data_IF_139381896495
#
_entry.id   IF_139381896495
#
_cell.length_a   1.000
_cell.length_b   1.000
_cell.length_c   1.000
_cell.angle_alpha   90.00
_cell.angle_beta   90.00
_cell.angle_gamma   90.00
#
_symmetry.space_group_name_H-M   'P 1'
#
loop_
_entity.id
_entity.type
_entity.pdbx_description
1 polymer ?
#
# COMPACT_ATOMS: atom_id res chain seq x y z
N UNK A 1 -14.59 33.07 -5.67
CA UNK A 1 -15.71 33.12 -5.37
C UNK A 1 -15.75 31.72 -4.36
N UNK A 2 -15.03 31.96 -3.28
CA UNK A 2 -14.99 33.16 -2.10
C UNK A 2 -16.34 33.54 -1.61
N UNK A 3 -16.82 31.89 -0.76
CA UNK A 3 -18.41 32.61 0.18
C UNK A 3 -18.71 31.29 0.48
N UNK A 4 -18.58 30.14 0.73
CA UNK A 4 -18.71 28.78 0.77
C UNK A 4 -18.28 28.69 1.98
N UNK A 5 -17.21 28.59 2.03
CA UNK A 5 -16.60 28.24 3.50
C UNK A 5 -16.60 28.82 4.87
N UNK A 6 -17.13 30.03 5.10
CA UNK A 6 -17.22 30.58 6.01
C UNK A 6 -18.31 30.27 6.70
N UNK A 7 -19.29 29.59 6.69
CA UNK A 7 -20.66 29.13 7.75
C UNK A 7 -20.72 28.13 8.20
N UNK A 8 -19.08 27.38 8.13
CA UNK A 8 -19.36 26.04 9.14
C UNK A 8 -18.32 25.50 10.23
N UNK A 9 -18.14 27.36 10.50
CA UNK A 9 -17.18 27.04 12.30
C UNK A 9 -18.30 27.40 13.40
N UNK A 10 -19.53 27.93 13.60
CA UNK A 10 -20.04 28.79 15.15
C UNK A 10 -21.09 27.72 15.84
N UNK A 11 -21.30 26.26 15.13
CA UNK A 11 -22.35 25.67 15.97
C UNK A 11 -21.92 24.14 16.97
N UNK A 12 -20.43 24.36 16.74
CA UNK A 12 -19.97 22.87 17.37
C UNK A 12 -19.63 22.88 18.81
N UNK A 13 -19.33 24.13 19.36
CA UNK A 13 -18.79 24.61 20.72
C UNK A 13 -19.65 24.35 21.80
N UNK A 14 -20.89 23.72 21.64
CA UNK A 14 -21.45 23.85 23.01
C UNK A 14 -21.65 22.29 24.05
N UNK A 15 -20.85 21.69 22.96
CA UNK A 15 -20.68 19.78 24.12
C UNK A 15 -19.50 19.62 24.58
N UNK A 16 -18.08 20.18 24.49
CA UNK A 16 -17.16 20.35 24.40
C UNK A 16 -16.34 19.53 23.63
N UNK A 17 -16.58 19.21 22.37
CA UNK A 17 -16.33 18.61 21.14
C UNK A 17 -14.86 19.19 20.33
N UNK A 18 -14.13 18.06 19.92
CA UNK A 18 -13.16 18.90 19.30
C UNK A 18 -13.48 18.50 17.57
N UNK A 19 -13.01 19.41 16.70
CA UNK A 19 -13.18 18.98 15.39
C UNK A 19 -11.89 20.06 14.40
N UNK A 20 -11.31 18.86 13.76
CA UNK A 20 -10.15 19.15 12.99
C UNK A 20 -10.68 19.47 11.35
N UNK A 21 -11.36 20.19 10.92
CA UNK A 21 -11.58 20.43 9.59
C UNK A 21 -10.38 21.01 8.88
N UNK A 22 -9.48 19.77 8.71
CA UNK A 22 -8.15 20.14 7.59
C UNK A 22 -8.61 21.03 6.56
N UNK A 23 -8.35 22.33 7.10
CA UNK A 23 -7.93 23.68 6.00
C UNK A 23 -6.69 24.24 6.36
N UNK A 24 -6.28 25.34 5.11
CA UNK A 24 -5.39 26.26 5.49
C UNK A 24 -4.66 26.81 6.98
N UNK A 25 -5.83 27.26 7.40
CA UNK A 25 -5.81 27.77 8.86
C UNK A 25 -5.35 26.87 9.92
N UNK A 26 -6.04 25.93 9.93
CA UNK A 26 -5.84 24.45 10.97
C UNK A 26 -4.27 23.84 10.90
N UNK A 27 -3.92 23.75 9.06
CA UNK A 27 -2.54 23.45 9.21
C UNK A 27 -1.40 24.41 9.24
N UNK A 28 -1.54 25.66 9.32
CA UNK A 28 -0.68 26.88 10.33
C UNK A 28 -0.49 26.69 11.43
N UNK A 29 -1.90 26.30 12.17
CA UNK A 29 -1.79 26.32 13.92
C UNK A 29 -1.24 24.92 14.39
N UNK A 30 -1.41 24.01 13.33
CA UNK A 30 -0.36 22.56 13.68
C UNK A 30 0.67 22.31 12.84
N UNK A 31 1.26 23.51 12.26
CA UNK A 31 2.18 23.69 11.71
C UNK A 31 2.78 22.36 10.58
N UNK A 32 1.41 22.15 10.01
CA UNK A 32 1.64 20.20 9.15
C UNK A 32 2.78 20.93 7.71
N UNK A 33 3.98 20.23 7.87
CA UNK A 33 4.77 20.74 6.76
C UNK A 33 4.25 19.75 5.72
N UNK A 34 4.66 20.44 4.74
CA UNK A 34 4.14 19.69 3.16
C UNK A 34 3.03 19.40 2.87
N UNK A 35 1.99 20.06 3.85
CA UNK A 35 0.81 19.13 3.80
C UNK A 35 -0.45 19.75 1.97
N UNK A 36 -0.73 19.09 1.20
CA UNK A 36 -1.39 19.13 0.33
C UNK A 36 -2.67 19.24 0.96
N UNK A 37 -3.62 19.57 -0.67
CA UNK A 37 -5.37 19.63 -0.51
C UNK A 37 -5.37 18.68 -1.99
N UNK A 38 -6.33 17.74 -2.10
CA UNK A 38 -7.07 17.36 -3.26
C UNK A 38 -8.03 18.37 -3.44
N UNK A 39 -8.12 18.52 -4.67
CA UNK A 39 -9.09 19.31 -5.45
C UNK A 39 -10.42 19.27 -5.65
N UNK A 40 -11.46 20.09 -5.21
CA UNK A 40 -12.60 20.24 -5.10
C UNK A 40 -13.71 19.03 -5.87
N UNK A 41 -13.23 18.82 -6.95
CA UNK A 41 -13.70 17.56 -7.73
C UNK A 41 -13.79 16.30 -7.17
N UNK A 42 -13.39 16.17 -6.09
CA UNK A 42 -12.63 14.74 -5.57
C UNK A 42 -13.22 15.00 -4.19
N UNK A 43 -13.77 16.02 -3.85
CA UNK A 43 -14.03 16.01 -2.49
C UNK A 43 -13.46 16.93 -1.55
N UNK A 44 -12.27 17.44 -1.86
CA UNK A 44 -11.46 18.19 -0.97
C UNK A 44 -10.45 17.21 -0.14
N UNK A 45 -10.05 17.50 0.68
CA UNK A 45 -9.34 16.32 2.08
C UNK A 45 -8.01 16.79 2.23
N UNK A 46 -6.69 16.61 3.53
CA UNK A 46 -5.67 16.45 3.73
C UNK A 46 -5.57 15.49 2.71
N UNK A 47 -4.15 15.48 1.73
CA UNK A 47 -3.37 14.31 1.33
C UNK A 47 -2.81 13.52 2.32
N UNK A 48 -2.55 12.68 2.67
CA UNK A 48 -1.84 11.82 3.75
C UNK A 48 -0.81 11.12 3.00
N UNK A 49 0.05 10.80 3.05
CA UNK A 49 1.39 9.68 2.52
C UNK A 49 2.85 9.94 3.47
N UNK A 50 3.74 8.79 2.82
CA UNK A 50 4.92 9.18 3.84
C UNK A 50 5.73 10.07 3.99
N UNK A 51 5.24 11.14 2.84
CA UNK A 51 5.88 12.55 3.03
C UNK A 51 5.64 13.48 4.20
N UNK A 52 4.32 13.28 4.20
CA UNK A 52 3.26 14.46 4.82
C UNK A 52 2.74 14.17 6.57
N UNK A 53 2.62 12.82 7.02
CA UNK A 53 1.83 12.19 8.06
C UNK A 53 2.94 11.32 8.97
N UNK A 54 2.92 11.05 10.21
CA UNK A 54 1.63 11.26 10.91
C UNK A 54 1.82 13.17 11.63
N UNK A 55 0.48 13.63 12.60
CA UNK A 55 0.62 14.49 12.93
C UNK A 55 0.37 14.35 14.40
N UNK A 56 1.24 14.71 15.51
CA UNK A 56 1.19 14.73 16.71
C UNK A 56 0.16 15.89 17.39
N UNK A 57 -0.68 15.89 17.79
CA UNK A 57 -1.11 16.66 19.03
C UNK A 57 -0.63 16.98 20.00
N UNK A 58 -0.18 18.46 20.63
CA UNK A 58 0.54 18.59 21.64
C UNK A 58 -0.03 18.76 23.11
N UNK A 59 -1.50 18.98 23.05
CA UNK A 59 -2.63 18.92 23.58
C UNK A 59 -3.48 17.37 23.99
N UNK A 60 -3.27 17.06 25.36
CA UNK A 60 -3.72 15.90 25.67
C UNK A 60 -5.29 16.19 26.14
N UNK A 61 -5.83 17.32 26.49
CA UNK A 61 -6.64 18.10 26.97
C UNK A 61 -8.29 17.59 26.71
N UNK A 62 -8.02 17.21 25.23
CA UNK A 62 -9.32 16.61 24.11
C UNK A 62 -10.05 15.51 24.67
N UNK A 63 -8.29 14.29 24.75
CA UNK A 63 -8.75 13.11 25.29
C UNK A 63 -10.04 12.70 25.80
N UNK A 64 -10.55 11.78 25.21
CA UNK A 64 -11.79 11.36 26.69
C UNK A 64 -11.59 10.73 27.47
N UNK A 65 -12.19 10.24 28.62
CA UNK A 65 -12.34 9.60 29.55
C UNK A 65 -12.84 8.43 29.96
N UNK A 66 -14.15 8.62 29.51
CA UNK A 66 -15.53 7.72 30.33
C UNK A 66 -16.11 7.10 29.02
N UNK A 67 -16.24 7.89 28.40
CA UNK A 67 -17.31 7.59 27.22
C UNK A 67 -17.17 8.72 26.10
N UNK A 68 -17.13 8.49 24.52
CA UNK A 68 -17.41 9.25 23.64
C UNK A 68 -17.77 9.13 22.24
N UNK A 69 -17.33 9.73 21.47
CA UNK A 69 -17.77 9.71 19.77
C UNK A 69 -16.49 9.69 18.92
N UNK A 70 -15.83 9.08 17.92
CA UNK A 70 -14.34 9.68 17.18
C UNK A 70 -15.33 9.34 15.49
N UNK A 71 -15.47 10.01 14.29
CA UNK A 71 -15.68 10.23 13.73
C UNK A 71 -14.59 11.08 12.65
N UNK A 72 -14.64 10.20 11.44
CA UNK A 72 -13.30 10.91 10.74
C UNK A 72 -14.59 10.60 8.74
N UNK A 73 -14.59 11.43 7.81
CA UNK A 73 -14.40 10.88 6.36
C UNK A 73 -12.22 10.54 6.22
N UNK A 74 -12.36 9.53 5.63
CA UNK A 74 -11.22 9.06 5.65
C UNK A 74 -11.10 8.07 4.02
N UNK A 75 -10.31 8.20 2.91
CA UNK A 75 -10.00 7.71 1.81
C UNK A 75 -8.56 6.43 1.89
N UNK A 76 -8.87 5.68 1.70
CA UNK A 76 -7.56 4.62 1.85
C UNK A 76 -7.04 4.37 0.43
N UNK A 77 -5.62 4.66 0.04
CA UNK A 77 -4.84 4.27 -1.03
C UNK A 77 -3.93 3.02 -1.18
N UNK A 78 -3.31 3.63 0.43
CA UNK A 78 -2.48 2.07 0.39
C UNK A 78 -2.82 1.19 1.24
N UNK A 79 -3.38 0.17 1.66
CA UNK A 79 -3.98 -1.17 2.06
C UNK A 79 -2.59 -1.26 2.91
N UNK A 80 -3.15 -1.28 4.77
CA UNK A 80 -1.91 -1.37 5.75
C UNK A 80 -2.04 -2.59 6.66
N UNK A 81 -1.57 -3.37 7.27
CA UNK A 81 -1.47 -4.24 8.14
C UNK A 81 -2.13 -3.49 9.41
N UNK A 82 -1.64 -2.32 9.74
CA UNK A 82 -1.68 -1.67 10.97
C UNK A 82 -1.74 -0.13 10.21
N UNK A 83 -2.58 0.35 10.04
CA UNK A 83 -2.79 1.66 9.45
C UNK A 83 -3.77 2.45 10.55
N UNK A 84 -3.30 3.60 10.46
CA UNK A 84 -4.49 4.25 11.67
C UNK A 84 -5.32 5.88 11.36
N UNK A 85 -5.74 6.12 11.50
CA UNK A 85 -6.84 7.27 11.05
C UNK A 85 -6.27 8.70 12.32
N UNK A 86 -6.47 8.24 13.47
CA UNK A 86 -6.58 8.85 14.61
C UNK A 86 -6.36 8.31 16.05
N UNK A 87 -5.51 8.62 16.69
CA UNK A 87 -5.33 7.51 18.16
C UNK A 87 -4.39 8.16 18.90
N UNK A 88 -4.70 7.70 20.40
CA UNK A 88 -3.69 7.88 21.02
C UNK A 88 -3.55 6.40 21.90
N UNK A 89 -2.35 5.61 21.46
CA UNK A 89 -2.30 4.43 21.50
C UNK A 89 -1.08 4.02 21.83
N UNK A 90 -0.63 2.51 22.62
CA UNK A 90 0.53 2.11 23.09
C UNK A 90 0.30 0.30 22.76
N UNK A 91 0.97 -0.59 21.81
CA UNK A 91 0.75 -1.59 21.32
C UNK A 91 2.10 -2.39 21.69
N UNK A 92 2.90 -2.79 22.51
CA UNK A 92 4.15 -2.99 22.37
C UNK A 92 3.83 -5.08 23.20
N UNK A 93 3.15 -5.55 22.46
CA UNK A 93 3.19 -7.40 22.97
C UNK A 93 2.39 -7.29 24.75
N UNK A 94 3.33 -6.62 25.53
CA UNK A 94 2.66 -6.89 27.10
C UNK A 94 1.89 -5.11 27.49
N UNK A 95 2.48 -4.51 27.01
CA UNK A 95 2.07 -2.68 27.11
C UNK A 95 0.78 -2.23 26.43
N UNK A 96 -0.74 -2.43 26.11
CA UNK A 96 -1.62 -2.29 25.56
C UNK A 96 -2.61 -1.41 26.12
N UNK A 97 -2.62 -0.11 26.01
CA UNK A 97 -2.80 1.19 26.27
C UNK A 97 -3.74 2.18 24.97
N UNK A 98 -4.57 2.64 25.47
CA UNK A 98 -5.36 4.00 24.63
C UNK A 98 -6.41 3.57 23.84
N UNK A 99 -6.16 3.85 22.21
CA UNK A 99 -7.49 3.65 21.43
C UNK A 99 -6.84 4.37 20.35
N UNK A 100 -7.65 3.62 19.35
CA UNK A 100 -7.01 4.24 17.63
C UNK A 100 -8.08 3.45 16.71
N UNK A 101 -8.90 4.34 15.79
CA UNK A 101 -9.40 4.33 14.64
C UNK A 101 -8.56 4.31 13.77
N UNK A 102 -8.75 3.09 12.63
CA UNK A 102 -7.85 2.44 12.18
C UNK A 102 -8.81 1.83 11.03
N UNK A 103 -7.38 1.35 10.38
CA UNK A 103 -8.04 -0.01 9.12
C UNK A 103 -6.78 -1.07 8.75
N UNK A 104 -7.38 -1.90 8.77
CA UNK A 104 -5.96 -3.49 8.07
C UNK A 104 -6.45 -2.99 6.47
N UNK A 105 -5.74 -4.76 5.95
CA UNK A 105 -5.52 -4.59 4.43
C UNK A 105 -7.22 -4.64 3.95
N UNK A 106 -7.88 -4.77 4.51
CA UNK A 106 -9.19 -4.74 4.05
C UNK A 106 -10.55 -4.22 4.68
N UNK A 107 -10.16 -4.00 5.99
CA UNK A 107 -11.68 -3.41 6.64
C UNK A 107 -10.96 -2.20 7.73
N UNK A 108 -12.12 -1.23 8.21
CA UNK A 108 -11.96 -0.49 8.78
C UNK A 108 -11.89 -1.02 10.69
N UNK A 109 -11.04 -0.37 11.18
CA UNK A 109 -10.70 -0.88 12.78
C UNK A 109 -10.75 0.05 13.75
N UNK A 110 -11.31 -0.61 14.87
CA UNK A 110 -11.04 0.24 16.19
C UNK A 110 -10.43 -0.41 17.59
N UNK A 111 -9.60 -0.24 17.92
CA UNK A 111 -9.21 -0.61 18.76
C UNK A 111 -9.20 0.44 20.04
N UNK A 112 -9.33 -0.42 21.54
CA UNK A 112 -9.70 0.32 22.44
C UNK A 112 -9.33 -0.44 24.11
N UNK A 113 -8.72 0.33 25.01
CA UNK A 113 -7.99 -0.22 26.16
C UNK A 113 -9.16 0.50 27.62
N UNK A 114 -9.08 -0.26 28.31
CA UNK A 114 -10.07 0.22 29.60
C UNK A 114 -9.85 -0.33 30.63
N UNK A 115 -9.94 0.28 31.80
CA UNK A 115 -9.71 -0.03 33.02
C UNK A 115 -10.37 -1.75 33.66
N UNK A 116 -11.74 -1.91 33.41
CA UNK A 116 -12.40 -2.81 33.66
C UNK A 116 -11.73 -4.14 32.58
N UNK A 117 -11.29 -3.93 31.71
CA UNK A 117 -10.68 -4.55 30.92
C UNK A 117 -9.63 -5.56 31.28
N UNK A 118 -8.33 -4.28 31.68
CA UNK A 118 -6.96 -4.26 32.12
C UNK A 118 -6.84 -5.69 32.54
N UNK A 119 -5.85 -6.63 32.75
CA UNK A 119 -5.62 -7.80 32.77
C UNK A 119 -3.87 -7.57 33.69
N UNK A 120 -3.65 -6.50 33.51
CA UNK A 120 -2.19 -6.31 34.44
C UNK A 120 -1.07 -5.06 33.66
N UNK A 121 -1.09 -5.03 32.50
CA UNK A 121 -0.29 -4.55 31.53
C UNK A 121 -1.52 -3.73 30.28
N UNK A 122 -2.47 -3.89 30.63
CA UNK A 122 -3.88 -3.25 29.51
C UNK A 122 -3.98 -4.62 28.53
N UNK A 123 -5.36 -4.29 27.95
CA UNK A 123 -5.93 -4.99 26.71
C UNK A 123 -6.28 -4.30 25.85
N UNK A 124 -5.39 -4.53 24.81
CA UNK A 124 -6.27 -3.53 23.65
C UNK A 124 -7.40 -4.92 22.94
N UNK A 125 -8.85 -4.39 23.18
CA UNK A 125 -9.78 -4.95 22.18
C UNK A 125 -9.57 -4.56 20.84
N UNK A 126 -9.66 -4.88 19.57
CA UNK A 126 -9.88 -4.67 18.42
C UNK A 126 -11.51 -5.03 18.09
N UNK A 127 -11.99 -3.93 17.10
CA UNK A 127 -13.10 -4.09 16.13
C UNK A 127 -13.04 -4.26 15.10
N UNK A 128 -13.31 -5.05 13.95
CA UNK A 128 -13.16 -4.68 12.52
C UNK A 128 -14.82 -4.63 11.85
N UNK A 129 -14.57 -3.96 10.91
CA UNK A 129 -16.01 -3.62 10.15
C UNK A 129 -16.81 -4.59 9.55
N UNK A 130 -15.87 -5.91 9.60
CA UNK A 130 -16.73 -6.91 9.51
C UNK A 130 -16.98 -7.50 7.75
N UNK A 131 -17.95 -7.56 7.01
CA UNK A 131 -18.12 -7.73 5.92
C UNK A 131 -18.45 -6.22 4.97
N UNK A 132 -18.14 -5.00 5.93
CA UNK A 132 -18.23 -3.88 5.11
C UNK A 132 -16.81 -3.44 4.67
N UNK A 133 -16.24 -4.12 3.91
CA UNK A 133 -14.52 -3.92 3.03
C UNK A 133 -14.84 -2.42 3.01
N UNK A 134 -13.75 -1.76 2.55
CA UNK A 134 -13.37 -0.33 1.93
C UNK A 134 -12.83 -0.29 0.56
N UNK A 135 -13.15 0.62 0.29
CA UNK A 135 -12.48 0.62 -1.82
C UNK A 135 -11.50 1.52 -1.38
N UNK A 136 -10.81 1.00 -2.39
CA UNK A 136 -9.57 1.94 -2.73
C UNK A 136 -9.77 3.33 -3.36
N UNK A 137 -9.92 4.31 -2.97
CA UNK A 137 -9.31 5.91 -3.39
C UNK A 137 -10.74 6.71 -3.22
N UNK A 138 -12.27 5.64 -2.42
CA UNK A 138 -13.05 6.53 -2.59
C UNK A 138 -13.46 6.78 -0.80
N UNK A 139 -14.32 7.68 -0.34
CA UNK A 139 -14.53 7.92 0.51
C UNK A 139 -15.65 7.31 1.23
N UNK A 140 -15.11 7.30 2.73
CA UNK A 140 -15.80 6.32 3.68
C UNK A 140 -16.27 7.12 5.14
N UNK A 141 -17.46 7.17 5.51
CA UNK A 141 -17.48 7.93 6.41
C UNK A 141 -16.92 6.98 7.85
N UNK A 142 -16.25 7.18 8.78
CA UNK A 142 -16.33 5.89 10.02
C UNK A 142 -16.38 6.33 11.08
N UNK A 143 -17.03 5.76 12.37
CA UNK A 143 -17.71 6.30 13.47
C UNK A 143 -17.51 5.33 14.24
N UNK A 144 -16.59 5.33 15.82
CA UNK A 144 -16.60 4.44 16.56
C UNK A 144 -17.06 5.04 17.42
N UNK A 145 -17.95 4.46 18.47
CA UNK A 145 -19.09 5.09 19.99
C UNK A 145 -18.42 4.41 20.94
N UNK A 146 -18.29 4.91 22.35
CA UNK A 146 -17.99 3.75 23.31
C UNK A 146 -18.54 4.46 24.51
N UNK A 147 -19.69 3.86 25.22
CA UNK A 147 -20.68 4.07 25.97
C UNK A 147 -19.85 3.96 28.09
N UNK A 148 -18.63 3.59 27.62
CA UNK A 148 -18.66 3.36 29.02
C UNK A 148 -18.90 1.87 29.04
N UNK A 149 -19.45 0.99 28.48
CA UNK A 149 -19.48 -0.67 28.71
C UNK A 149 -19.46 -1.19 27.46
N UNK A 150 -20.19 -0.41 25.81
CA UNK A 150 -19.99 -1.00 24.75
C UNK A 150 -19.20 -0.30 23.65
N UNK A 151 -18.76 -0.82 23.00
CA UNK A 151 -18.16 -0.44 22.07
C UNK A 151 -18.75 -0.87 20.54
N UNK A 152 -18.72 0.18 19.77
CA UNK A 152 -19.53 0.43 18.30
C UNK A 152 -18.55 0.79 17.16
N UNK A 153 -18.96 0.28 16.19
CA UNK A 153 -18.37 0.69 14.60
C UNK A 153 -19.07 0.69 13.56
N UNK A 154 -18.93 1.64 12.88
CA UNK A 154 -19.89 2.47 12.03
C UNK A 154 -19.27 2.88 10.81
N UNK A 155 -19.83 2.42 9.55
CA UNK A 155 -19.13 2.62 8.23
C UNK A 155 -20.34 3.27 7.15
N UNK A 156 -20.17 4.11 7.03
CA UNK A 156 -21.49 4.93 6.17
C UNK A 156 -22.94 5.03 6.50
N UNK A 157 -22.66 5.36 8.11
CA UNK A 157 -23.22 5.71 8.76
C UNK A 157 -24.48 4.32 9.39
N UNK A 158 -24.08 3.16 9.06
CA UNK A 158 -24.46 1.68 9.36
C UNK A 158 -23.81 0.95 10.48
N UNK A 159 -24.32 0.65 11.29
CA UNK A 159 -23.41 -0.11 12.41
C UNK A 159 -22.95 -1.59 11.92
N UNK A 160 -21.65 -1.75 11.73
CA UNK A 160 -21.23 -2.78 11.29
C UNK A 160 -20.55 -3.47 12.09
N UNK A 161 -20.42 -3.21 13.30
CA UNK A 161 -19.66 -3.86 14.37
C UNK A 161 -20.30 -4.00 15.88
N UNK A 162 -19.89 -4.93 16.81
CA UNK A 162 -19.80 -3.79 18.54
C UNK A 162 -19.73 -5.67 19.50
N UNK A 163 -18.93 -4.65 20.33
CA UNK A 163 -18.20 -5.25 21.19
C UNK A 163 -18.62 -4.98 23.03
N UNK A 164 -19.26 -5.57 23.68
CA UNK A 164 -18.58 -5.35 25.10
C UNK A 164 -17.86 -6.24 26.10
N UNK A 165 -16.84 -6.33 25.36
CA UNK A 165 -15.72 -6.69 26.27
C UNK A 165 -14.89 -5.48 26.73
N UNK A 166 -14.76 -4.22 26.64
CA UNK A 166 -14.08 -3.48 27.51
C UNK A 166 -15.26 -2.57 28.29
N UNK A 167 -15.27 -1.96 29.40
CA UNK A 167 -15.95 -1.30 30.08
C UNK A 167 -14.66 -0.56 30.99
N UNK A 168 -15.90 0.65 31.61
CA UNK A 168 -14.99 1.68 32.47
C UNK A 168 -14.35 2.70 31.87
N UNK A 169 -13.28 3.54 32.48
CA UNK A 169 -12.17 4.35 32.07
C UNK A 169 -11.20 3.98 30.80
N UNK A 170 -11.36 4.35 30.12
CA UNK A 170 -10.16 4.45 29.23
C UNK A 170 -9.06 4.15 29.75
N UNK A 171 -8.12 3.91 29.57
CA UNK A 171 -6.59 3.02 30.21
C UNK A 171 -5.80 3.86 29.12
N UNK A 172 -5.12 4.91 29.66
CA UNK A 172 -4.04 5.67 28.62
C UNK A 172 -2.27 5.28 29.12
N UNK A 173 -1.91 5.46 28.51
CA UNK A 173 -0.22 5.34 28.39
C UNK A 173 0.44 7.11 28.52
N UNK A 174 1.04 7.36 29.69
CA UNK A 174 1.31 8.60 29.70
C UNK A 174 2.29 9.08 28.45
N UNK A 175 3.21 8.18 28.57
CA UNK A 175 4.05 8.51 27.34
C UNK A 175 3.52 8.11 25.69
N UNK A 176 1.91 8.07 25.32
CA UNK A 176 1.54 7.20 24.16
C UNK A 176 0.94 8.87 23.38
N UNK A 177 1.95 9.22 22.41
CA UNK A 177 1.46 10.23 21.31
C UNK A 177 -0.15 10.66 20.58
N UNK A 178 -0.82 11.62 21.12
CA UNK A 178 -2.51 11.65 20.74
C UNK A 178 -1.92 12.20 18.73
N UNK A 179 -1.91 11.53 18.18
CA UNK A 179 -1.83 11.34 16.43
C UNK A 179 -3.35 11.46 15.60
N UNK A 180 -2.65 12.46 14.63
CA UNK A 180 -3.83 12.46 13.89
C UNK A 180 -2.76 12.05 12.37
N UNK A 181 -3.61 10.70 11.60
CA UNK A 181 -2.94 10.86 10.26
C UNK A 181 -1.90 9.68 10.47
N UNK A 182 -2.18 8.27 11.69
CA UNK A 182 -1.32 7.52 11.50
C UNK A 182 -1.99 6.67 12.90
N UNK A 183 -1.10 5.31 12.66
CA UNK A 183 -0.99 4.71 13.78
C UNK A 183 0.15 4.77 15.03
N UNK A 184 0.37 5.16 15.89
CA UNK A 184 2.01 5.36 16.44
C UNK A 184 2.16 4.70 17.74
N UNK A 185 3.01 4.29 18.19
CA UNK A 185 3.63 4.28 19.13
C UNK A 185 5.14 4.32 19.70
N UNK A 186 5.52 3.59 20.73
CA UNK A 186 6.88 3.89 20.94
C UNK A 186 8.02 3.30 20.20
N UNK A 187 7.64 2.73 19.17
CA UNK A 187 8.52 1.91 18.18
C UNK A 187 8.00 1.81 17.04
N UNK A 188 6.57 1.47 16.60
CA UNK A 188 5.70 1.57 15.54
C UNK A 188 5.52 3.05 14.78
N UNK A 189 5.44 3.08 13.71
CA UNK A 189 4.87 4.16 13.12
C UNK A 189 4.26 3.95 11.63
N UNK A 190 3.41 3.90 11.35
CA UNK A 190 2.56 3.62 10.30
C UNK A 190 1.48 4.62 10.05
N UNK A 191 2.51 5.74 8.80
CA UNK A 191 1.43 6.43 8.45
C UNK A 191 0.48 6.49 7.58
N UNK A 192 -0.53 6.89 7.76
CA UNK A 192 -2.16 7.02 6.83
C UNK A 192 -1.39 7.43 5.32
N UNK A 193 -1.95 6.51 4.99
CA UNK A 193 -1.67 6.93 3.01
C UNK A 193 -3.13 6.81 2.58
N UNK A 194 -3.16 8.24 1.59
CA UNK A 194 -5.07 8.48 1.14
C UNK A 194 -5.14 9.84 1.99
N UNK A 195 -6.80 10.03 1.92
CA UNK A 195 -6.90 11.04 2.46
C UNK A 195 -8.01 11.23 3.71
N UNK A 196 -7.50 12.46 4.52
CA UNK A 196 -8.44 12.86 5.59
C UNK A 196 -9.00 13.69 5.39
N UNK A 197 -10.45 14.11 6.18
CA UNK A 197 -11.42 14.90 6.30
C UNK A 197 -12.40 15.18 7.62
N UNK A 198 -12.92 16.35 8.47
CA UNK A 198 -14.03 16.26 9.21
C UNK A 198 -12.99 15.40 10.67
N UNK A 199 -11.96 15.22 11.05
CA UNK A 199 -11.80 14.38 12.20
C UNK A 199 -12.50 15.07 13.50
N UNK A 200 -13.60 14.16 13.94
CA UNK A 200 -14.16 14.99 15.42
C UNK A 200 -13.85 13.84 16.37
N UNK A 201 -13.96 14.36 17.99
CA UNK A 201 -13.80 14.04 19.04
C UNK A 201 -14.80 14.57 19.60
N UNK A 202 -16.21 13.88 20.44
CA UNK A 202 -17.10 14.34 21.09
C UNK A 202 -17.31 13.83 22.04
N UNK A 203 -17.51 14.25 23.31
CA UNK A 203 -17.55 13.22 24.97
C UNK A 203 -19.18 13.04 24.81
N UNK A 204 -19.92 13.44 23.71
CA UNK A 204 -21.18 12.80 23.47
C UNK A 204 -20.72 11.64 23.10
N UNK A 205 -22.16 10.25 22.99
CA UNK A 205 -22.45 8.81 22.62
C UNK A 205 -23.40 9.36 21.52
N UNK A 206 -22.82 9.39 20.55
CA UNK A 206 -24.11 9.11 19.37
C UNK A 206 -24.38 7.64 19.27
N UNK A 207 -25.95 7.53 18.87
CA UNK A 207 -27.01 6.65 18.68
C UNK A 207 -26.60 6.79 16.73
N UNK A 208 -27.24 5.07 16.83
CA UNK A 208 -27.32 4.88 15.40
C UNK A 208 -28.21 5.77 14.24
N UNK A 209 -29.29 6.72 14.83
CA UNK A 209 -29.56 7.84 14.17
C UNK A 209 -29.25 8.90 14.12
N UNK A 210 -28.67 9.25 14.73
CA UNK A 210 -27.15 10.76 15.06
C UNK A 210 -26.44 10.18 14.37
N UNK A 211 -25.70 8.77 14.26
CA UNK A 211 -24.57 8.47 12.84
C UNK A 211 -24.98 8.59 11.56
N UNK A 212 -26.29 8.09 11.56
CA UNK A 212 -26.90 7.83 10.32
C UNK A 212 -27.09 9.76 9.39
N UNK A 213 -27.28 10.60 10.54
CA UNK A 213 -27.65 12.05 10.40
C UNK A 213 -26.60 12.26 10.17
N UNK A 214 -25.43 11.83 10.50
CA UNK A 214 -23.69 12.53 10.04
C UNK A 214 -23.26 11.91 9.14
N UNK A 215 -23.48 10.68 8.92
CA UNK A 215 -23.35 10.51 7.22
C UNK A 215 -24.04 11.40 6.14
N UNK A 216 -25.58 11.44 6.43
CA UNK A 216 -26.04 11.92 5.31
C UNK A 216 -26.12 13.31 5.48
N UNK A 217 -25.47 14.13 6.08
CA UNK A 217 -25.06 15.29 5.77
C UNK A 217 -23.94 15.70 5.04
N UNK A 218 -22.73 14.68 4.60
CA UNK A 218 -21.94 14.36 3.65
C UNK A 218 -21.87 13.48 2.60
N UNK A 219 -23.14 12.91 2.76
CA UNK A 219 -22.97 11.37 1.83
C UNK A 219 -22.35 11.94 0.14
N UNK A 220 -22.60 12.36 -0.02
CA UNK A 220 -22.53 13.12 -1.59
C UNK A 220 -20.59 12.89 -1.72
N UNK A 221 -19.93 12.60 -0.74
CA UNK A 221 -18.66 12.37 -1.11
C UNK A 221 -18.26 10.95 -1.66
N UNK A 222 -19.08 10.10 -0.98
CA UNK A 222 -18.78 8.27 -1.38
C UNK A 222 -19.43 8.73 -2.36
N UNK A 223 -20.11 9.52 -3.37
CA UNK A 223 -20.46 9.34 -4.72
C UNK A 223 -19.37 9.91 -5.74
N UNK A 224 -18.45 10.09 -5.00
CA UNK A 224 -17.65 10.68 -6.11
C UNK A 224 -16.81 9.17 -6.37
N UNK A 225 -16.07 9.60 -7.39
CA UNK A 225 -14.94 8.48 -8.80
C UNK A 225 -14.03 8.47 -7.15
N UNK A 226 -13.34 7.04 -7.25
CA UNK A 226 -11.92 6.84 -6.94
C UNK A 226 -10.99 7.97 -7.20
N UNK A 227 -10.02 8.20 -6.29
CA UNK A 227 -8.94 9.32 -6.17
C UNK A 227 -7.47 8.69 -6.35
N UNK A 228 -6.56 9.20 -6.28
CA UNK A 228 -5.11 9.00 -5.78
C UNK A 228 -4.48 10.29 -6.45
N UNK A 229 -3.66 10.58 -5.14
CA UNK A 229 -2.32 11.50 -5.56
C UNK A 229 -1.03 10.51 -5.89
N UNK A 230 -1.06 9.45 -5.88
CA UNK A 230 -0.39 8.71 -7.11
C UNK A 230 0.17 9.16 -8.09
N UNK A 231 0.63 9.71 -8.95
CA UNK A 231 0.99 9.35 -10.13
C UNK A 231 1.66 8.18 -10.53
N UNK A 232 0.94 7.86 -11.82
CA UNK A 232 1.51 6.75 -13.05
C UNK A 232 3.06 6.84 -13.06
N UNK A 233 3.71 5.97 -12.31
CA UNK A 233 5.10 5.65 -12.54
C UNK A 233 5.46 4.15 -12.56
N UNK A 234 6.69 3.60 -12.42
CA UNK A 234 6.90 1.94 -12.74
C UNK A 234 7.52 2.21 -11.21
N UNK A 235 6.35 1.09 -10.57
CA UNK A 235 6.98 0.67 -9.05
C UNK A 235 7.93 -0.52 -9.01
N UNK A 236 7.69 -1.38 -9.91
CA UNK A 236 8.75 -2.50 -11.07
C UNK A 236 8.86 -1.89 -12.10
N UNK A 237 10.12 -1.43 -12.80
CA UNK A 237 10.34 -1.74 -14.35
C UNK A 237 10.21 -3.01 -14.46
N UNK A 238 10.00 -3.17 -15.99
CA UNK A 238 10.21 -4.52 -16.92
C UNK A 238 11.46 -5.42 -17.06
N UNK A 239 11.25 -6.70 -16.24
CA UNK A 239 12.29 -7.40 -15.99
C UNK A 239 12.05 -8.86 -16.59
N UNK A 240 12.69 -10.17 -16.58
CA UNK A 240 12.35 -10.74 -18.20
C UNK A 240 12.85 -12.11 -16.67
N UNK A 241 11.98 -13.35 -17.18
CA UNK A 241 11.90 -14.61 -16.47
C UNK A 241 11.66 -15.58 -17.44
N UNK A 242 11.56 -17.30 -17.21
CA UNK A 242 11.45 -18.32 -17.86
C UNK A 242 11.65 -18.27 -19.38
N UNK A 243 12.57 -18.03 -19.55
CA UNK A 243 13.07 -18.37 -21.14
C UNK A 243 13.17 -19.64 -21.37
N UNK A 244 12.32 -19.42 -22.72
CA UNK A 244 12.85 -20.93 -23.43
C UNK A 244 13.20 -20.49 -25.02
N UNK A 245 12.96 -21.03 -25.90
CA UNK A 245 13.91 -21.51 -27.17
C UNK A 245 13.05 -20.55 -28.07
N UNK A 246 11.79 -20.18 -27.62
CA UNK A 246 10.41 -19.84 -28.51
C UNK A 246 9.72 -18.68 -27.54
N UNK A 247 9.61 -18.60 -26.01
CA UNK A 247 9.10 -18.18 -25.59
C UNK A 247 10.12 -17.15 -24.36
N UNK A 248 9.45 -15.91 -23.81
CA UNK A 248 10.04 -14.78 -22.57
C UNK A 248 8.69 -14.53 -21.98
N UNK A 249 8.84 -14.58 -20.82
CA UNK A 249 8.25 -13.76 -19.40
C UNK A 249 8.86 -12.27 -19.61
N UNK A 250 7.81 -10.94 -19.25
CA UNK A 250 8.30 -10.00 -19.30
C UNK A 250 7.00 -9.66 -18.08
N UNK A 251 7.65 -8.74 -16.82
CA UNK A 251 6.60 -8.87 -16.16
C UNK A 251 6.45 -7.42 -15.19
N UNK A 252 6.27 -6.72 -14.79
CA UNK A 252 5.87 -5.16 -14.08
C UNK A 252 4.71 -5.29 -13.41
N UNK A 253 5.52 -3.84 -12.35
CA UNK A 253 4.34 -3.46 -11.30
C UNK A 253 3.99 -1.54 -11.97
N UNK A 254 3.13 -1.15 -11.79
CA UNK A 254 3.03 0.02 -11.45
C UNK A 254 2.20 1.14 -10.48
N UNK A 255 2.91 2.12 -10.21
CA UNK A 255 2.14 2.95 -8.94
C UNK A 255 0.68 2.99 -8.90
N UNK A 256 -0.09 2.73 -10.11
CA UNK A 256 -1.49 2.83 -10.22
C UNK A 256 -2.00 1.71 -11.10
N UNK A 257 -3.31 1.35 -11.16
CA UNK A 257 -3.72 0.23 -11.89
C UNK A 257 -3.77 0.60 -13.46
N UNK A 258 -3.43 0.17 -14.34
CA UNK A 258 -2.93 0.31 -16.04
C UNK A 258 -3.70 -0.77 -16.73
N UNK A 259 -4.04 -0.31 -18.06
CA UNK A 259 -3.76 -1.05 -19.01
C UNK A 259 -2.42 -1.19 -19.70
N UNK A 260 -1.61 -2.16 -20.33
CA UNK A 260 -0.13 -2.49 -20.47
C UNK A 260 -0.06 -2.45 -22.12
N UNK A 261 0.78 -2.38 -22.72
CA UNK A 261 0.90 -3.19 -23.84
C UNK A 261 2.35 -3.39 -24.10
N UNK A 262 2.87 -4.91 -24.27
CA UNK A 262 4.46 -5.81 -24.80
C UNK A 262 4.86 -5.32 -25.77
N UNK A 263 5.24 -4.67 -26.73
CA UNK A 263 5.94 -5.05 -28.51
C UNK A 263 7.22 -5.41 -28.24
N UNK A 264 7.26 -6.59 -29.17
CA UNK A 264 8.66 -6.98 -29.30
C UNK A 264 8.89 -6.96 -31.11
N UNK A 265 10.42 -7.03 -31.35
CA UNK A 265 10.90 -6.18 -32.75
C UNK A 265 12.25 -7.10 -32.89
N UNK A 266 12.61 -8.14 -34.35
CA UNK A 266 13.73 -8.28 -34.11
C UNK A 266 15.02 -7.49 -34.50
N UNK A 267 16.25 -8.07 -34.41
CA UNK A 267 17.38 -6.90 -34.25
C UNK A 267 17.20 -6.18 -36.36
N UNK A 268 17.01 -6.61 -36.79
CA UNK A 268 16.12 -5.63 -38.36
C UNK A 268 15.70 -4.72 -37.59
N UNK A 269 14.75 -4.65 -37.15
CA UNK A 269 13.75 -3.69 -36.66
C UNK A 269 12.28 -4.14 -37.38
N UNK A 270 12.37 -5.41 -37.60
CA UNK A 270 10.92 -5.47 -38.09
C UNK A 270 10.10 -6.15 -36.48
N UNK A 271 8.86 -5.53 -36.82
CA UNK A 271 7.85 -5.93 -35.76
C UNK A 271 7.43 -7.31 -36.15
N UNK A 272 7.21 -8.08 -34.75
CA UNK A 272 7.24 -9.31 -34.61
C UNK A 272 5.78 -9.42 -34.49
N UNK A 273 5.66 -8.63 -33.18
CA UNK A 273 3.83 -8.68 -32.49
C UNK A 273 3.47 -7.55 -31.06
N UNK A 274 2.61 -7.66 -30.82
CA UNK A 274 2.09 -6.53 -29.92
C UNK A 274 1.09 -7.31 -29.34
N UNK A 275 1.59 -7.57 -27.27
CA UNK A 275 0.40 -7.70 -26.99
C UNK A 275 -0.25 -6.60 -25.55
N UNK A 276 -1.40 -6.80 -25.58
CA UNK A 276 -2.12 -5.95 -24.51
C UNK A 276 -2.77 -6.89 -23.84
N UNK A 277 -2.69 -5.77 -22.04
CA UNK A 277 -3.78 -6.42 -21.13
C UNK A 277 -5.10 -5.47 -21.94
N UNK A 278 -6.34 -6.01 -20.67
CA UNK A 278 -7.66 -5.24 -21.16
C UNK A 278 -7.87 -4.69 -20.03
N UNK A 279 -8.03 -5.82 -18.88
CA UNK A 279 -8.28 -5.19 -17.18
C UNK A 279 -6.71 -4.30 -17.13
N UNK A 280 -7.35 -3.39 -16.39
CA UNK A 280 -6.34 -2.49 -15.37
C UNK A 280 -6.20 -2.89 -13.90
N UNK A 281 -5.02 -3.30 -13.78
CA UNK A 281 -4.02 -3.61 -13.05
C UNK A 281 -2.55 -3.15 -12.48
N UNK A 282 -2.10 -2.96 -11.21
CA UNK A 282 -1.00 -2.88 -11.64
C UNK A 282 0.38 -3.67 -11.27
N UNK A 283 0.28 -4.93 -11.62
CA UNK A 283 0.97 -6.30 -11.46
C UNK A 283 0.82 -6.77 -13.22
N UNK A 284 1.54 -6.69 -14.15
CA UNK A 284 1.47 -7.47 -14.93
C UNK A 284 2.49 -8.29 -15.43
N UNK A 285 2.19 -9.36 -16.48
CA UNK A 285 3.09 -10.56 -17.02
C UNK A 285 2.23 -11.03 -18.40
N UNK A 286 3.58 -11.07 -19.43
CA UNK A 286 3.31 -11.12 -20.54
C UNK A 286 3.86 -12.06 -20.82
N UNK A 287 3.73 -13.41 -21.49
CA UNK A 287 4.04 -14.63 -22.22
C UNK A 287 4.24 -14.63 -23.63
N UNK A 288 5.25 -13.61 -23.88
CA UNK A 288 5.88 -13.87 -25.14
C UNK A 288 6.54 -15.19 -25.67
N UNK A 289 5.49 -15.26 -26.88
CA UNK A 289 5.54 -16.64 -27.68
C UNK A 289 6.06 -16.13 -29.37
N UNK A 290 6.20 -17.38 -30.11
CA UNK A 290 6.52 -17.77 -31.54
C UNK A 290 7.66 -17.23 -31.22
N UNK A 291 8.47 -16.99 -30.91
CA UNK A 291 10.13 -16.52 -30.62
C UNK A 291 11.24 -17.24 -32.23
N UNK A 292 12.25 -16.53 -32.32
CA UNK A 292 12.79 -17.86 -33.09
C UNK A 292 14.16 -18.11 -31.98
N UNK A 293 14.35 -19.15 -32.00
CA UNK A 293 15.78 -19.86 -31.06
C UNK A 293 16.62 -18.83 -31.24
N UNK A 294 17.04 -18.80 -30.12
CA UNK A 294 19.07 -17.98 -30.15
C UNK A 294 19.13 -16.66 -30.47
N UNK A 295 17.84 -15.79 -30.86
CA UNK A 295 17.64 -14.59 -31.85
C UNK A 295 17.68 -13.18 -30.64
N UNK A 296 17.93 -12.52 -31.09
CA UNK A 296 18.12 -11.52 -30.41
C UNK A 296 16.55 -10.60 -30.93
N UNK A 297 16.34 -10.09 -29.56
CA UNK A 297 14.98 -9.22 -29.81
C UNK A 297 15.22 -7.77 -29.37
N UNK A 298 14.21 -7.18 -29.40
CA UNK A 298 14.10 -5.85 -28.32
C UNK A 298 12.40 -5.61 -28.23
N UNK A 299 12.23 -5.40 -27.03
CA UNK A 299 11.21 -5.28 -26.46
C UNK A 299 10.72 -3.73 -25.53
N UNK A 300 9.62 -3.02 -25.74
CA UNK A 300 9.67 -2.04 -25.41
C UNK A 300 7.83 -2.22 -24.99
N UNK A 301 7.55 -1.57 -23.50
CA UNK A 301 6.48 -1.51 -22.71
C UNK A 301 5.65 -0.15 -22.32
N UNK A 302 4.63 -0.55 -22.64
CA UNK A 302 3.53 0.89 -22.43
C UNK A 302 2.70 0.50 -21.31
N UNK A 303 2.72 1.53 -20.45
CA UNK A 303 1.21 1.42 -19.39
C UNK A 303 0.45 2.88 -19.64
N UNK A 304 -0.67 2.28 -19.32
CA UNK A 304 -1.74 3.64 -19.50
C UNK A 304 -2.73 4.06 -18.34
N UNK A 305 -3.19 4.63 -17.35
CA UNK A 305 -3.66 4.54 -16.43
C UNK A 305 -5.19 4.94 -16.55
N UNK A 306 -6.49 5.25 -15.86
CA UNK A 306 -7.47 5.41 -16.11
C UNK A 306 -7.45 6.94 -16.76
N UNK A 307 -6.43 7.40 -16.45
CA UNK A 307 -6.62 9.77 -17.29
C UNK A 307 -6.05 9.52 -18.64
N UNK A 308 -5.96 8.32 -19.46
CA UNK A 308 -5.12 8.50 -20.21
C UNK A 308 -3.89 8.68 -19.92
N UNK A 309 -2.54 9.32 -19.11
CA UNK A 309 -1.37 8.75 -19.31
C UNK A 309 -0.95 7.79 -19.68
N UNK A 310 0.12 7.98 -20.14
CA UNK A 310 1.19 6.58 -20.77
C UNK A 310 2.34 7.26 -20.49
N UNK A 311 3.20 5.75 -20.06
CA UNK A 311 4.43 5.81 -19.40
C UNK A 311 4.89 4.78 -20.11
N UNK A 312 6.25 5.00 -20.89
CA UNK A 312 6.90 4.08 -21.75
C UNK A 312 8.48 3.58 -21.21
N UNK A 313 9.09 2.59 -21.25
CA UNK A 313 9.98 2.21 -20.40
C UNK A 313 11.30 2.27 -22.06
N UNK A 314 12.46 2.86 -22.23
CA UNK A 314 12.89 2.71 -23.67
C UNK A 314 13.59 1.67 -24.31
N UNK A 315 13.36 1.19 -25.05
CA UNK A 315 13.88 -0.15 -25.84
C UNK A 315 14.97 -0.80 -25.15
N UNK A 316 14.36 -1.94 -24.64
CA UNK A 316 15.21 -3.03 -24.34
C UNK A 316 15.69 -4.18 -25.24
N UNK A 317 16.77 -4.97 -24.71
CA UNK A 317 16.64 -6.36 -25.26
C UNK A 317 16.91 -7.57 -24.76
N UNK A 318 16.40 -8.73 -25.33
CA UNK A 318 16.76 -10.03 -24.58
C UNK A 318 17.67 -10.88 -25.81
N UNK A 319 17.51 -11.73 -25.46
CA UNK A 319 17.57 -13.12 -25.98
C UNK A 319 17.54 -14.30 -25.49
N UNK A 320 16.41 -14.87 -26.78
CA UNK A 320 15.74 -16.59 -26.64
C UNK A 320 17.15 -17.44 -25.86
N UNK A 321 16.56 -18.48 -25.57
CA UNK A 321 17.27 -19.37 -24.93
C UNK A 321 18.23 -20.07 -26.38
N UNK A 322 19.51 -20.87 -26.18
CA UNK A 322 20.53 -21.07 -26.96
C UNK A 322 19.51 -22.91 -27.23
N UNK A 323 19.85 -23.63 -28.44
CA UNK A 323 19.63 -24.67 -28.74
C UNK A 323 20.37 -25.96 -28.17
N UNK A 324 20.58 -27.04 -27.68
CA UNK A 324 21.56 -27.74 -27.54
C UNK A 324 23.07 -28.15 -28.36
N UNK A 325 23.14 -27.33 -29.40
CA UNK A 325 24.08 -27.39 -29.93
C UNK A 325 25.23 -25.83 -30.21
N UNK A 326 24.22 -25.24 -29.58
CA UNK A 326 24.49 -23.50 -29.33
C UNK A 326 25.90 -23.32 -27.74
N UNK A 327 26.51 -22.55 -28.09
CA UNK A 327 27.24 -22.22 -26.92
C UNK A 327 26.31 -21.06 -25.91
N UNK A 328 26.34 -20.99 -24.37
CA UNK A 328 25.52 -19.70 -23.68
C UNK A 328 26.92 -19.95 -22.32
N UNK A 329 26.42 -18.71 -21.33
CA UNK A 329 27.15 -18.30 -20.54
C UNK A 329 25.84 -17.96 -19.50
N UNK A 330 26.38 -17.91 -18.24
CA UNK A 330 24.83 -18.05 -17.06
C UNK A 330 25.83 -17.20 -16.07
N UNK A 331 25.05 -16.43 -14.90
CA UNK A 331 26.04 -16.42 -14.03
C UNK A 331 24.95 -16.95 -12.80
N UNK A 332 25.33 -17.41 -11.90
CA UNK A 332 24.88 -17.57 -11.11
C UNK A 332 24.86 -16.60 -9.61
N UNK A 333 23.41 -16.29 -8.53
CA UNK A 333 23.75 -15.29 -7.87
C UNK A 333 22.83 -16.10 -6.52
N UNK A 334 23.35 -15.28 -5.64
CA UNK A 334 22.22 -15.60 -4.43
C UNK A 334 22.17 -14.74 -3.62
N UNK A 335 21.53 -14.91 -2.15
CA UNK A 335 21.85 -13.98 -1.25
C UNK A 335 21.42 -12.41 -1.29
N UNK A 336 21.06 -11.83 -2.37
CA UNK A 336 20.97 -10.36 -2.69
C UNK A 336 19.84 -9.58 -1.92
N UNK A 337 19.94 -9.72 -0.56
CA UNK A 337 18.31 -9.60 0.52
C UNK A 337 18.94 -8.20 0.96
N UNK A 338 19.43 -7.84 1.62
CA UNK A 338 20.27 -6.68 2.10
C UNK A 338 21.10 -6.14 0.80
N UNK A 339 21.18 -4.40 1.51
CA UNK A 339 22.53 -3.33 0.76
C UNK A 339 22.42 -3.27 -0.72
N UNK A 340 21.15 -2.50 -0.99
CA UNK A 340 20.76 -2.51 -2.14
C UNK A 340 22.13 -2.27 -3.28
N UNK A 341 23.13 -1.03 -2.86
CA UNK A 341 23.51 -0.74 -3.47
C UNK A 341 25.17 -1.69 -3.67
N UNK A 342 25.20 -2.35 -2.66
CA UNK A 342 26.00 -3.96 -3.35
C UNK A 342 25.71 -4.78 -4.50
N UNK A 343 24.54 -5.23 -4.30
CA UNK A 343 23.51 -5.64 -4.86
C UNK A 343 23.75 -5.11 -6.46
N UNK A 344 23.20 -4.07 -6.60
CA UNK A 344 23.46 -3.54 -8.23
C UNK A 344 24.79 -3.30 -8.39
N UNK A 345 25.62 -3.00 -7.63
CA UNK A 345 27.16 -3.14 -7.84
C UNK A 345 27.60 -4.77 -8.66
N UNK A 346 27.33 -5.71 -8.05
CA UNK A 346 27.24 -6.98 -8.34
C UNK A 346 26.06 -7.31 -9.51
N UNK A 347 25.52 -6.68 -10.05
CA UNK A 347 24.59 -6.73 -11.10
C UNK A 347 25.05 -6.09 -12.16
N UNK A 348 25.75 -4.82 -12.27
CA UNK A 348 26.42 -4.55 -12.91
C UNK A 348 27.47 -5.14 -13.58
N UNK A 349 28.11 -5.92 -12.83
CA UNK A 349 29.33 -6.27 -12.98
C UNK A 349 29.33 -7.51 -13.59
N UNK A 350 28.14 -8.59 -13.28
CA UNK A 350 27.23 -9.43 -13.57
C UNK A 350 27.06 -9.10 -15.31
N UNK A 351 26.16 -7.86 -15.33
CA UNK A 351 26.30 -7.86 -17.13
C UNK A 351 27.00 -7.44 -17.51
N UNK A 352 28.49 -6.89 -17.23
CA UNK A 352 29.32 -6.56 -18.16
C UNK A 352 30.10 -7.99 -18.55
N UNK A 353 29.66 -9.33 -18.15
CA UNK A 353 29.70 -10.44 -18.50
C UNK A 353 28.75 -11.05 -19.87
N UNK A 354 27.64 -10.05 -20.11
CA UNK A 354 27.41 -10.67 -21.03
C UNK A 354 26.20 -12.20 -20.92
N UNK A 355 25.88 -12.50 -20.07
CA UNK A 355 25.29 -13.41 -19.62
C UNK A 355 23.77 -13.52 -20.52
N UNK A 356 23.34 -15.01 -21.02
CA UNK A 356 22.48 -15.32 -21.32
C UNK A 356 21.33 -15.95 -20.82
N UNK A 357 21.88 -15.95 -19.51
CA UNK A 357 20.85 -16.61 -18.12
C UNK A 357 21.34 -15.85 -16.78
N UNK A 358 20.69 -15.80 -16.10
CA UNK A 358 20.45 -15.54 -14.35
C UNK A 358 20.24 -16.54 -13.61
N UNK A 359 20.84 -17.42 -12.81
CA UNK A 359 20.35 -18.44 -12.18
C UNK A 359 20.26 -17.92 -10.33
N UNK A 360 19.55 -17.46 -9.92
CA UNK A 360 19.22 -17.45 -8.44
C UNK A 360 18.52 -17.86 -7.37
N UNK A 361 19.96 -18.16 -6.32
CA UNK A 361 19.55 -19.10 -5.77
C UNK A 361 19.11 -19.11 -4.69
N UNK A 362 17.84 -18.53 -4.72
CA UNK A 362 16.99 -17.92 -3.26
C UNK A 362 17.66 -16.74 -2.70
N UNK A 363 16.88 -16.14 -1.80
CA UNK A 363 17.17 -15.34 -0.54
C UNK A 363 17.52 -13.83 -1.28
N UNK A 364 16.34 -13.41 -2.22
CA UNK A 364 15.92 -12.42 -3.18
C UNK A 364 15.81 -11.33 -2.12
N UNK A 365 15.06 -11.30 -1.52
CA UNK A 365 15.15 -10.22 -0.29
C UNK A 365 15.31 -10.63 0.96
N UNK A 366 15.32 -9.79 1.88
CA UNK A 366 15.72 -9.70 3.61
C UNK A 366 14.16 -10.57 3.88
N UNK A 367 13.37 -10.04 3.70
CA UNK A 367 11.89 -10.29 4.46
C UNK A 367 10.74 -10.56 3.60
N UNK A 368 10.10 -11.80 2.58
CA UNK A 368 9.49 -11.66 1.62
C UNK A 368 7.96 -11.19 1.87
N UNK A 369 7.83 -11.09 3.11
CA UNK A 369 5.84 -10.73 3.67
C UNK A 369 6.01 -8.96 3.43
N UNK A 370 7.18 -8.42 3.44
CA UNK A 370 7.53 -6.92 3.33
C UNK A 370 7.83 -6.56 1.77
N UNK A 371 6.59 -6.10 0.78
CA UNK A 371 6.49 -5.61 -0.28
C UNK A 371 7.78 -4.46 -0.18
N UNK A 372 8.32 -3.36 0.46
CA UNK A 372 9.75 -2.55 0.94
C UNK A 372 11.13 -3.65 -0.19
N UNK A 373 11.00 -4.67 0.99
CA UNK A 373 12.31 -5.39 0.34
C UNK A 373 12.33 -5.98 -1.28
N UNK A 374 11.04 -5.97 -1.80
CA UNK A 374 10.95 -6.63 -2.94
C UNK A 374 10.75 -5.20 -4.39
N UNK A 375 10.55 -3.92 -3.70
CA UNK A 375 10.32 -2.67 -4.65
C UNK A 375 11.01 -1.95 -4.58
N UNK A 376 11.79 -2.00 -3.05
CA UNK A 376 12.81 -0.25 -2.80
C UNK A 376 14.11 -1.23 -2.78
N UNK A 377 14.65 -2.60 -2.97
CA UNK A 377 15.91 -3.33 -2.82
C UNK A 377 15.55 -4.14 -4.13
N UNK A 378 15.29 -5.15 -3.96
CA UNK A 378 16.11 -6.33 -4.46
C UNK A 378 15.43 -6.04 -6.27
N UNK A 379 14.34 -5.74 -7.16
CA UNK A 379 14.09 -4.86 -8.12
C UNK A 379 14.83 -4.11 -8.79
N UNK A 380 15.13 -3.15 -7.63
CA UNK A 380 15.40 -1.87 -8.56
C UNK A 380 17.14 -1.70 -8.64
N UNK A 381 17.77 -3.11 -7.23
CA UNK A 381 19.31 -3.31 -7.62
C UNK A 381 19.63 -3.95 -8.56
N UNK A 382 18.48 -5.06 -9.14
CA UNK A 382 18.66 -6.34 -10.46
C UNK A 382 18.58 -5.37 -11.55
N UNK A 383 17.83 -4.36 -11.23
CA UNK A 383 17.54 -4.20 -12.78
C UNK A 383 18.29 -3.91 -14.12
N UNK A 384 19.52 -3.23 -14.16
CA UNK A 384 20.51 -3.54 -15.20
C UNK A 384 20.72 -4.51 -15.36
N UNK A 385 20.51 -5.99 -14.56
CA UNK A 385 20.76 -7.16 -15.34
C UNK A 385 19.52 -7.62 -15.97
N UNK A 386 18.87 -7.79 -14.89
CA UNK A 386 16.86 -8.11 -15.37
C UNK A 386 16.33 -7.75 -16.03
N UNK A 387 16.45 -6.31 -16.49
CA UNK A 387 15.83 -5.64 -17.56
C UNK A 387 16.27 -6.54 -19.08
N UNK A 388 17.14 -6.84 -19.27
CA UNK A 388 18.09 -7.54 -20.57
C UNK A 388 18.41 -8.83 -20.14
N UNK A 389 18.71 -9.84 -19.35
CA UNK A 389 19.02 -11.07 -19.28
C UNK A 389 17.76 -11.71 -18.09
N UNK A 390 17.30 -12.67 -18.65
CA UNK A 390 16.55 -13.73 -17.91
C UNK A 390 16.64 -14.33 -17.13
N UNK A 391 15.94 -14.02 -15.56
CA UNK A 391 16.12 -14.45 -14.42
C UNK A 391 15.55 -15.64 -13.77
N UNK A 392 16.32 -17.04 -13.56
CA UNK A 392 14.95 -17.91 -13.10
C UNK A 392 15.83 -18.05 -11.20
N UNK A 393 15.07 -17.43 -10.52
CA UNK A 393 15.09 -17.73 -9.11
C UNK A 393 14.20 -18.95 -8.26
N UNK A 394 14.96 -19.58 -7.05
CA UNK A 394 14.56 -20.93 -6.63
C UNK A 394 14.06 -19.98 -5.14
N UNK A 395 13.17 -20.43 -4.31
CA UNK A 395 12.83 -19.75 -3.60
C UNK A 395 14.14 -20.39 -1.86
N UNK A 396 14.46 -18.75 -1.58
CA UNK A 396 15.25 -19.40 0.01
C UNK A 396 14.69 -19.22 1.16
N UNK A 397 15.22 -19.30 2.47
CA UNK A 397 14.46 -19.15 3.93
C UNK A 397 13.75 -17.67 3.77
N UNK A 398 14.27 -16.35 3.63
CA UNK A 398 13.86 -15.56 3.46
C UNK A 398 13.04 -15.21 3.19
N UNK A 399 12.55 -15.54 1.75
CA UNK A 399 11.24 -15.24 1.10
C UNK A 399 10.12 -15.83 1.97
N UNK A 400 10.23 -16.51 2.97
CA UNK A 400 9.09 -17.22 3.94
C UNK A 400 8.00 -17.60 2.99
N UNK A 401 7.83 -18.10 1.52
CA UNK A 401 6.55 -18.85 1.16
C UNK A 401 5.87 -18.07 0.93
N UNK A 402 6.29 -16.95 1.19
CA UNK A 402 5.33 -15.38 1.19
C UNK A 402 4.61 -15.44 -0.26
N UNK A 403 3.58 -14.86 -0.35
CA UNK A 403 2.67 -14.70 -1.61
C UNK A 403 3.25 -13.48 -3.09
N UNK A 404 3.90 -12.43 -2.13
CA UNK A 404 4.56 -11.55 -3.03
C UNK A 404 6.12 -12.28 -4.08
N UNK A 405 6.31 -13.30 -3.80
CA UNK A 405 7.45 -14.17 -4.43
C UNK A 405 6.42 -14.85 -5.88
N UNK A 406 5.07 -15.28 -5.24
CA UNK A 406 4.17 -16.26 -6.52
C UNK A 406 3.59 -15.05 -7.04
N UNK A 407 3.89 -13.85 -6.74
CA UNK A 407 3.10 -12.79 -7.20
C UNK A 407 4.09 -12.26 -8.42
N UNK A 408 5.25 -12.04 -8.15
CA UNK A 408 6.20 -11.64 -8.79
C UNK A 408 7.47 -12.46 -10.05
N UNK A 409 7.07 -13.80 -9.80
CA UNK A 409 7.79 -14.53 -10.62
C UNK A 409 6.86 -15.37 -11.55
N UNK A 410 6.96 -15.19 -12.88
CA UNK A 410 6.45 -16.36 -13.91
C UNK A 410 7.82 -17.41 -13.95
N UNK A 411 7.46 -18.60 -13.77
CA UNK A 411 8.27 -19.59 -13.59
C UNK A 411 7.69 -21.51 -13.89
N UNK A 412 8.20 -22.20 -14.17
CA UNK A 412 7.51 -23.16 -14.44
C UNK A 412 6.91 -23.62 -13.10
N UNK A 413 5.45 -24.33 -13.21
CA UNK A 413 4.81 -24.81 -12.29
C UNK A 413 5.66 -26.07 -11.37
N UNK A 414 5.59 -26.02 -10.10
CA UNK A 414 4.98 -24.98 -8.92
C UNK A 414 5.23 -24.01 -8.32
N UNK A 415 6.71 -23.42 -9.10
CA UNK A 415 7.32 -22.30 -8.82
C UNK A 415 8.26 -22.27 -7.88
N UNK A 416 7.98 -22.78 -6.98
CA UNK A 416 8.72 -23.15 -5.35
C UNK A 416 9.79 -23.90 -6.02
N UNK A 417 9.90 -24.83 -6.71
CA UNK A 417 10.65 -25.93 -7.45
C UNK A 417 10.24 -26.24 -9.05
N UNK A 418 11.26 -26.33 -9.76
CA UNK A 418 10.93 -26.31 -11.08
C UNK A 418 12.57 -26.94 -11.51
N UNK A 419 12.04 -27.74 -12.58
CA UNK A 419 13.43 -27.84 -13.72
C UNK A 419 12.62 -27.20 -14.98
N UNK A 420 14.35 -26.69 -15.65
CA UNK A 420 13.90 -25.95 -17.12
C UNK A 420 15.02 -26.61 -17.60
N UNK A 421 15.11 -26.41 -18.87
CA UNK A 421 16.32 -26.51 -20.00
C UNK A 421 17.04 -24.95 -20.72
N UNK A 422 18.34 -24.95 -20.54
CA UNK A 422 19.21 -24.08 -21.16
C UNK A 422 19.85 -24.69 -22.23
N UNK A 423 19.67 -24.53 -23.60
CA UNK A 423 20.97 -24.94 -24.27
C UNK A 423 20.97 -26.70 -24.38
N UNK A 424 22.40 -27.02 -24.13
CA UNK A 424 22.55 -28.23 -23.49
C UNK A 424 22.84 -28.97 -21.89
N UNK A 425 22.23 -28.05 -20.89
CA UNK A 425 22.22 -27.48 -19.77
C UNK A 425 20.62 -28.34 -19.07
#
# INVERSE_FOLDING_TARGET
MISYVFYFCLLLFMNGGHVWNFNSEIIAEHKIQNAKFAESDVGYGLICNSKCMPLTIDSKESLPVEHFTISAWVSIEEPKRWGGIVGCVQDNDQVEYGWVLGYNETQFTFGLSTVGANDGDGLLTYLDSGDHAYELGLWHHVVATYDGKKLRLYVDGILSNETSEQSGNILYNESSEFVLGGYVDDNENHPHDGRLLMISIDSKVMNALEVGDMYEKRKELSALDSWTDTTLDWKVEPYLNWPTTNEMSVSFETTVPTTAEVSCHSEDGVARFSMGSTEKKRFHQFRLNNLEENQKYFYAVSATDSKGKTIDIQKLSFRTAPGENDSFTFVAIGDTQSQADVVKRVADLAYMHRPNLVVHAGDLVSTGTVKADWTGHFFPSMQPLIGRVPFMPVLGNHEQDAQHYYDYMDLPQPEMYYSFEFGNA
#
